data_IF_351986995301
#
_entry.id   IF_351986995301
#
_cell.length_a   1.000
_cell.length_b   1.000
_cell.length_c   1.000
_cell.angle_alpha   90.00
_cell.angle_beta   90.00
_cell.angle_gamma   90.00
#
_symmetry.space_group_name_H-M   'P 1'
#
loop_
_entity.id
_entity.type
_entity.pdbx_description
1 polymer ?
#
# COMPACT_ATOMS: atom_id res chain seq x y z
N UNK A 1 45.55 -14.46 10.60
CA UNK A 1 45.52 -12.82 9.92
C UNK A 1 44.27 -12.86 9.26
N UNK A 2 43.41 -11.70 9.26
CA UNK A 2 42.11 -11.24 8.80
C UNK A 2 42.65 -9.97 7.49
N UNK A 3 42.66 -10.83 6.28
CA UNK A 3 43.26 -9.88 4.89
C UNK A 3 41.91 -8.65 5.17
N UNK A 4 42.69 -7.38 5.47
CA UNK A 4 41.62 -6.29 5.50
C UNK A 4 41.58 -5.77 4.18
N UNK A 5 40.36 -6.43 3.71
CA UNK A 5 39.45 -6.23 2.11
C UNK A 5 39.66 -4.42 1.95
N UNK A 6 40.21 -3.94 0.90
CA UNK A 6 40.48 -2.36 1.02
C UNK A 6 39.37 -2.02 -0.03
N UNK A 7 38.17 -1.38 0.82
CA UNK A 7 36.78 -1.28 0.10
C UNK A 7 36.32 0.40 -0.01
N UNK A 8 37.93 0.77 -0.60
CA UNK A 8 37.76 2.32 -1.02
C UNK A 8 37.99 2.05 -2.36
N UNK A 9 37.92 1.14 -3.18
CA UNK A 9 37.56 0.87 -4.79
C UNK A 9 36.27 0.77 -5.01
N UNK A 10 35.42 0.72 -4.41
CA UNK A 10 33.89 -0.64 -4.80
C UNK A 10 33.02 0.58 -5.14
N UNK A 11 32.52 0.95 -6.43
CA UNK A 11 31.56 1.39 -7.23
C UNK A 11 30.37 1.61 -6.01
N UNK A 12 29.70 2.77 -6.26
CA UNK A 12 28.65 3.04 -5.27
C UNK A 12 27.32 1.98 -5.48
N UNK A 13 27.76 1.24 -6.68
CA UNK A 13 26.34 0.20 -6.74
C UNK A 13 26.45 -0.55 -6.22
N UNK A 14 28.14 -1.39 -5.71
CA UNK A 14 27.93 -2.55 -5.38
C UNK A 14 28.20 -2.05 -3.47
N UNK A 15 28.76 -1.11 -2.97
CA UNK A 15 28.02 -0.35 -1.68
C UNK A 15 27.31 -0.76 -1.01
N UNK A 16 26.13 -0.51 -2.38
CA UNK A 16 24.48 -0.38 -2.26
C UNK A 16 24.15 -1.66 -2.01
N UNK A 17 24.50 -2.88 -3.13
CA UNK A 17 23.81 -3.92 -3.08
C UNK A 17 24.99 -4.89 -1.55
N UNK A 18 26.16 -4.57 -1.04
CA UNK A 18 26.51 -5.14 0.09
C UNK A 18 25.86 -4.40 1.53
N UNK A 19 25.49 -3.21 1.11
CA UNK A 19 24.53 -3.02 2.21
C UNK A 19 23.37 -3.92 2.46
N UNK A 20 22.38 -3.83 1.54
CA UNK A 20 21.00 -4.18 1.44
C UNK A 20 21.16 -6.14 1.78
N UNK A 21 22.44 -6.55 1.00
CA UNK A 21 22.74 -7.49 1.48
C UNK A 21 22.85 -8.39 2.98
N UNK A 22 23.27 -7.17 3.24
CA UNK A 22 23.65 -7.28 5.09
C UNK A 22 22.37 -7.36 5.77
N UNK A 23 21.54 -5.79 5.31
CA UNK A 23 20.30 -5.68 5.97
C UNK A 23 19.41 -6.64 5.65
N UNK A 24 19.35 -7.89 4.82
CA UNK A 24 18.62 -8.95 4.41
C UNK A 24 19.18 -10.21 5.56
N UNK A 25 20.01 -9.98 6.06
CA UNK A 25 20.67 -10.84 7.16
C UNK A 25 20.04 -10.91 8.26
N UNK A 26 19.86 -9.71 8.87
CA UNK A 26 19.40 -9.03 10.12
C UNK A 26 17.80 -10.35 10.32
N UNK A 27 17.92 -10.83 11.66
CA UNK A 27 16.65 -11.33 12.13
C UNK A 27 15.65 -10.31 12.31
N UNK A 28 15.10 -10.58 11.16
CA UNK A 28 13.56 -9.28 11.00
C UNK A 28 12.66 -9.57 12.46
N UNK A 29 12.52 -8.25 12.93
CA UNK A 29 11.46 -8.08 14.22
C UNK A 29 10.34 -8.15 13.88
N UNK A 30 9.45 -8.96 14.81
CA UNK A 30 8.28 -9.62 14.26
C UNK A 30 7.27 -7.65 14.34
N UNK A 31 8.01 -6.70 14.70
CA UNK A 31 7.26 -5.44 15.01
C UNK A 31 7.72 -4.56 13.48
N UNK A 32 8.71 -5.72 12.87
CA UNK A 32 9.07 -4.91 10.89
C UNK A 32 8.23 -4.98 10.12
N UNK A 33 6.80 -6.32 10.83
CA UNK A 33 5.78 -6.60 9.85
C UNK A 33 4.94 -5.65 9.38
N UNK A 34 5.06 -4.82 8.26
CA UNK A 34 4.12 -3.53 8.03
C UNK A 34 2.76 -3.83 8.19
N UNK A 35 1.65 -3.46 9.22
CA UNK A 35 0.80 -3.88 9.34
C UNK A 35 -0.68 -3.52 8.02
N UNK A 36 0.15 -3.01 7.19
CA UNK A 36 -0.70 -2.09 5.68
C UNK A 36 -0.54 -3.15 5.18
N UNK A 37 0.62 -4.21 4.79
CA UNK A 37 0.44 -5.37 4.11
C UNK A 37 -1.14 -6.08 3.87
N UNK A 38 -1.70 -5.95 4.80
CA UNK A 38 -2.94 -7.26 5.18
C UNK A 38 -3.92 -5.97 4.54
N UNK A 39 -3.95 -5.05 4.66
CA UNK A 39 -4.97 -4.34 4.17
C UNK A 39 -5.16 -4.51 2.24
N UNK A 40 -3.72 -3.94 1.90
CA UNK A 40 -3.00 -3.90 1.08
C UNK A 40 -3.95 -5.21 0.14
N UNK A 41 -3.54 -6.54 0.67
CA UNK A 41 -4.10 -7.92 0.37
C UNK A 41 -5.32 -7.65 -0.25
N UNK A 42 -6.03 -7.42 0.91
CA UNK A 42 -7.57 -7.24 1.00
C UNK A 42 -8.14 -6.68 0.00
N UNK A 43 -7.37 -5.43 -0.44
CA UNK A 43 -7.82 -4.70 -0.91
C UNK A 43 -7.63 -5.31 -2.65
N UNK A 44 -6.45 -5.80 -3.17
CA UNK A 44 -6.47 -6.57 -4.01
C UNK A 44 -7.79 -7.68 -4.20
N UNK A 45 -7.77 -8.37 -2.88
CA UNK A 45 -9.12 -9.29 -3.10
C UNK A 45 -10.18 -8.68 -3.52
N UNK A 46 -10.54 -7.82 -3.09
CA UNK A 46 -11.88 -7.45 -3.19
C UNK A 46 -11.85 -6.82 -4.98
N UNK A 47 -11.10 -6.56 -5.20
CA UNK A 47 -10.62 -6.03 -6.90
C UNK A 47 -10.65 -7.25 -7.57
N UNK A 48 -10.06 -8.18 -7.24
CA UNK A 48 -10.28 -9.22 -7.83
C UNK A 48 -11.60 -9.86 -8.09
N UNK A 49 -12.39 -10.25 -6.81
CA UNK A 49 -13.96 -10.15 -7.01
C UNK A 49 -14.88 -9.76 -7.71
N UNK A 50 -14.38 -8.40 -7.81
CA UNK A 50 -15.26 -7.36 -8.27
C UNK A 50 -14.74 -7.96 -9.54
N UNK A 51 -13.78 -8.10 -10.17
CA UNK A 51 -14.05 -8.46 -11.99
C UNK A 51 -14.15 -10.17 -11.98
N UNK A 52 -14.32 -10.50 -11.54
CA UNK A 52 -15.15 -12.05 -11.27
C UNK A 52 -16.26 -12.28 -11.50
N UNK A 53 -16.70 -11.27 -10.63
CA UNK A 53 -18.39 -10.47 -10.65
C UNK A 53 -18.63 -10.18 -12.73
N UNK A 54 -17.87 -9.40 -12.56
CA UNK A 54 -18.00 -8.68 -13.84
C UNK A 54 -18.20 -10.13 -15.24
N UNK A 55 -17.35 -10.76 -14.64
CA UNK A 55 -17.15 -12.00 -15.79
C UNK A 55 -18.53 -13.14 -15.55
N UNK A 56 -18.76 -12.98 -14.34
CA UNK A 56 -19.99 -14.13 -14.60
C UNK A 56 -21.11 -13.73 -14.78
N UNK A 57 -21.18 -12.04 -14.34
CA UNK A 57 -22.46 -11.18 -15.39
C UNK A 57 -22.33 -11.39 -16.93
N UNK A 58 -21.34 -11.16 -17.60
CA UNK A 58 -21.37 -11.90 -19.04
C UNK A 58 -21.66 -13.18 -18.74
N UNK A 59 -21.11 -13.82 -18.73
CA UNK A 59 -21.60 -15.74 -19.04
C UNK A 59 -22.81 -16.29 -18.44
N UNK A 60 -23.74 -15.40 -18.12
CA UNK A 60 -25.31 -15.10 -17.55
C UNK A 60 -25.84 -14.45 -18.95
N UNK A 61 -25.27 -13.83 -19.35
CA UNK A 61 -25.65 -12.97 -20.69
C UNK A 61 -25.61 -14.04 -21.97
N UNK A 62 -24.36 -14.19 -21.64
CA UNK A 62 -24.23 -15.38 -22.95
C UNK A 62 -25.35 -16.45 -23.19
N UNK A 63 -25.43 -16.99 -21.91
CA UNK A 63 -26.29 -18.42 -21.52
C UNK A 63 -27.63 -18.04 -21.90
N UNK A 64 -28.21 -16.93 -21.05
CA UNK A 64 -29.63 -16.78 -21.38
C UNK A 64 -29.36 -16.14 -23.35
N UNK A 65 -28.52 -15.41 -23.79
CA UNK A 65 -28.64 -15.17 -25.39
C UNK A 65 -29.00 -16.50 -25.63
N UNK A 66 -28.00 -17.76 -25.73
CA UNK A 66 -27.81 -19.00 -26.54
C UNK A 66 -28.72 -19.42 -26.10
N UNK A 67 -29.78 -19.61 -25.27
CA UNK A 67 -30.35 -20.26 -24.29
C UNK A 67 -30.93 -21.77 -25.03
N UNK A 68 -29.60 -22.67 -24.15
CA UNK A 68 -29.68 -24.31 -24.17
C UNK A 68 -30.81 -25.03 -23.99
N UNK A 69 -31.53 -24.57 -23.13
CA UNK A 69 -32.73 -24.86 -21.96
C UNK A 69 -34.28 -24.41 -22.39
N UNK A 70 -34.53 -23.64 -23.52
CA UNK A 70 -35.71 -23.17 -23.89
C UNK A 70 -36.76 -23.00 -22.97
N UNK A 71 -36.39 -22.19 -22.04
CA UNK A 71 -37.04 -22.02 -20.60
C UNK A 71 -37.53 -20.82 -21.06
N UNK A 72 -38.25 -20.23 -21.06
CA UNK A 72 -39.22 -18.56 -20.99
C UNK A 72 -38.76 -17.62 -20.14
N UNK A 73 -37.31 -17.25 -20.42
CA UNK A 73 -36.64 -15.97 -19.26
C UNK A 73 -37.62 -15.28 -19.54
N UNK A 74 -38.36 -14.18 -18.43
CA UNK A 74 -38.72 -12.88 -19.02
C UNK A 74 -36.94 -12.00 -19.22
N UNK A 75 -37.27 -10.83 -20.13
CA UNK A 75 -36.35 -9.64 -20.14
C UNK A 75 -36.16 -9.25 -18.73
N UNK A 76 -37.04 -8.61 -18.38
CA UNK A 76 -36.86 -8.06 -16.84
C UNK A 76 -35.97 -8.85 -15.98
N UNK A 77 -35.91 -9.84 -15.41
CA UNK A 77 -35.36 -10.54 -14.45
C UNK A 77 -33.82 -10.70 -15.01
N UNK A 78 -33.92 -10.71 -16.18
CA UNK A 78 -32.43 -10.78 -16.13
C UNK A 78 -31.59 -9.21 -15.99
N UNK A 79 -31.74 -8.20 -16.47
CA UNK A 79 -31.72 -7.04 -16.35
C UNK A 79 -31.70 -6.98 -14.48
N UNK A 80 -32.75 -7.20 -14.08
CA UNK A 80 -32.21 -6.55 -12.65
C UNK A 80 -31.29 -7.76 -11.80
N UNK A 81 -31.19 -8.81 -12.54
CA UNK A 81 -29.66 -9.50 -11.78
C UNK A 81 -28.65 -9.15 -12.15
N UNK A 82 -28.62 -8.58 -13.25
CA UNK A 82 -27.63 -8.00 -14.36
C UNK A 82 -26.95 -6.70 -13.21
N UNK A 83 -28.18 -5.56 -13.01
CA UNK A 83 -28.15 -4.32 -12.72
C UNK A 83 -27.57 -4.34 -10.95
N UNK A 84 -27.89 -5.56 -10.33
CA UNK A 84 -27.66 -6.24 -9.55
C UNK A 84 -25.94 -6.58 -9.33
N UNK A 85 -25.64 -7.33 -9.88
CA UNK A 85 -24.30 -8.05 -10.16
C UNK A 85 -23.64 -6.70 -10.45
N UNK A 86 -23.82 -5.76 -11.03
CA UNK A 86 -23.20 -4.84 -11.47
C UNK A 86 -22.90 -4.00 -10.28
N UNK A 87 -24.32 -3.72 -9.41
CA UNK A 87 -23.86 -2.81 -8.67
C UNK A 87 -23.14 -3.27 -7.29
N UNK A 88 -23.15 -4.75 -7.08
CA UNK A 88 -22.33 -5.40 -6.12
C UNK A 88 -20.42 -5.49 -6.80
N UNK A 89 -20.33 -5.19 -7.85
CA UNK A 89 -18.68 -5.48 -8.69
C UNK A 89 -18.52 -3.92 -8.43
N UNK A 90 -19.15 -2.78 -9.00
CA UNK A 90 -18.87 -1.18 -8.61
C UNK A 90 -18.74 -0.96 -7.39
N UNK A 91 -19.65 -1.55 -6.48
CA UNK A 91 -19.52 -1.32 -4.59
C UNK A 91 -17.69 -1.85 -4.05
N UNK A 92 -17.97 -3.62 -4.09
CA UNK A 92 -16.39 -3.94 -4.24
C UNK A 92 -15.58 -3.57 -4.87
N UNK A 93 -15.53 -2.80 -6.33
CA UNK A 93 -14.30 -1.94 -6.56
C UNK A 93 -13.83 -0.41 -6.25
N UNK A 94 -15.15 -0.16 -5.58
CA UNK A 94 -14.59 1.34 -4.93
C UNK A 94 -14.09 0.97 -3.75
N UNK A 95 -14.54 0.16 -2.65
CA UNK A 95 -13.65 -0.05 -1.57
C UNK A 95 -12.51 -0.95 -1.98
N UNK A 96 -12.10 -1.47 -2.66
CA UNK A 96 -11.08 -1.97 -3.04
C UNK A 96 -9.83 -0.35 -3.17
N UNK A 97 -10.43 0.59 -3.94
CA UNK A 97 -9.85 1.57 -4.44
C UNK A 97 -9.34 2.32 -3.00
N UNK A 98 -10.54 2.30 -2.39
CA UNK A 98 -10.50 3.07 -1.03
C UNK A 98 -9.74 2.84 0.17
N UNK A 99 -8.95 1.21 0.12
CA UNK A 99 -8.18 0.53 1.01
C UNK A 99 -7.15 0.50 0.31
N UNK A 100 -6.40 0.62 -1.08
CA UNK A 100 -5.37 1.13 -1.61
C UNK A 100 -5.00 2.27 -1.16
N UNK A 101 -5.76 3.94 -0.98
CA UNK A 101 -5.89 4.91 -0.89
C UNK A 101 -5.47 4.98 0.37
N UNK A 102 -6.43 4.49 1.68
CA UNK A 102 -6.11 4.25 2.61
C UNK A 102 -4.90 3.86 2.64
N UNK A 103 -3.87 2.96 2.36
CA UNK A 103 -2.12 2.29 2.57
C UNK A 103 -1.34 3.52 2.05
N UNK A 104 -1.72 4.28 1.26
CA UNK A 104 -0.96 4.85 1.16
C UNK A 104 -0.70 6.40 2.10
N UNK A 105 -2.05 6.98 2.01
CA UNK A 105 -1.77 8.03 3.32
C UNK A 105 -1.43 7.37 4.45
N UNK A 106 -1.65 6.42 4.90
CA UNK A 106 -0.77 6.41 6.19
C UNK A 106 0.64 6.31 5.97
N UNK A 107 1.06 6.24 5.16
CA UNK A 107 3.01 6.19 4.70
C UNK A 107 2.93 8.00 4.75
N UNK A 108 2.14 8.60 4.50
CA UNK A 108 2.47 10.22 4.19
C UNK A 108 1.73 10.70 5.64
N UNK A 109 0.92 10.23 6.53
CA UNK A 109 1.08 10.31 8.00
C UNK A 109 2.18 10.29 8.79
N UNK A 110 2.99 9.33 8.81
CA UNK A 110 3.98 8.66 8.92
C UNK A 110 5.16 10.28 8.42
N UNK A 111 5.34 9.91 7.22
CA UNK A 111 6.55 10.62 6.67
C UNK A 111 6.38 12.26 7.46
N UNK A 112 5.10 12.94 7.37
CA UNK A 112 4.67 14.17 8.18
C UNK A 112 5.20 14.23 9.59
N UNK A 113 4.89 13.04 10.44
CA UNK A 113 5.28 12.96 11.61
C UNK A 113 7.03 13.31 11.69
N UNK A 114 7.38 12.71 10.99
CA UNK A 114 9.05 12.72 11.25
C UNK A 114 9.69 13.95 10.65
N UNK A 115 8.71 14.23 9.66
CA UNK A 115 9.45 16.06 9.44
C UNK A 115 8.68 16.64 10.36
N UNK A 116 7.78 16.85 10.80
CA UNK A 116 7.38 17.57 12.41
C UNK A 116 8.61 17.75 13.27
N UNK A 117 8.57 16.25 13.80
CA UNK A 117 9.75 15.97 14.55
C UNK A 117 11.05 16.46 14.76
N UNK A 118 11.74 16.63 13.00
CA UNK A 118 12.64 17.30 13.00
C UNK A 118 12.71 18.97 13.03
N UNK A 119 11.77 19.71 12.63
CA UNK A 119 11.62 20.98 12.35
C UNK A 119 11.08 21.45 14.17
N UNK A 120 10.63 20.66 15.01
CA UNK A 120 10.38 20.84 16.31
C UNK A 120 11.92 20.82 17.06
N UNK A 121 12.80 19.73 16.98
CA UNK A 121 13.89 19.79 16.94
C UNK A 121 14.65 21.07 16.22
N UNK A 122 14.86 21.27 15.74
CA UNK A 122 15.76 22.26 14.68
C UNK A 122 15.29 23.73 15.69
N UNK A 123 14.02 24.13 15.76
CA UNK A 123 13.67 25.14 16.62
C UNK A 123 13.76 24.95 17.47
N UNK A 124 13.44 23.98 18.57
CA UNK A 124 14.39 23.84 19.65
C UNK A 124 15.65 24.14 19.92
N UNK A 125 16.76 23.64 19.08
CA UNK A 125 18.37 24.06 19.08
C UNK A 125 18.14 25.16 18.46
N UNK A 126 17.28 26.31 18.05
CA UNK A 126 17.52 27.50 17.97
C UNK A 126 17.21 28.45 18.82
N UNK A 127 16.11 28.10 19.72
CA UNK A 127 15.57 28.72 21.15
C UNK A 127 16.79 28.64 22.03
N UNK A 128 17.18 27.38 22.22
CA UNK A 128 18.52 26.83 23.08
C UNK A 128 19.51 27.40 22.76
N UNK A 129 20.01 27.78 21.26
CA UNK A 129 21.59 28.45 21.11
C UNK A 129 21.21 30.10 21.65
N UNK A 130 20.12 30.37 21.19
CA UNK A 130 19.54 32.01 21.70
C UNK A 130 20.02 32.17 22.95
N UNK A 131 19.52 31.26 23.91
CA UNK A 131 19.77 31.07 25.37
C UNK A 131 21.08 31.38 26.16
N UNK A 132 22.17 31.05 25.19
CA UNK A 132 23.29 30.63 25.57
C UNK A 132 24.52 32.15 25.16
N UNK A 133 23.92 33.58 24.41
CA UNK A 133 24.63 34.05 23.84
C UNK A 133 23.84 35.16 25.05
N UNK A 134 23.08 34.75 25.80
CA UNK A 134 22.40 36.22 26.97
C UNK A 134 23.02 35.77 28.41
N UNK A 135 23.65 34.82 28.51
CA UNK A 135 24.44 35.08 29.72
C UNK A 135 25.76 36.32 30.04
N UNK A 136 25.34 37.08 30.66
CA UNK A 136 26.43 38.02 30.77
C UNK A 136 27.90 37.27 31.14
N UNK A 137 29.03 37.43 30.98
CA UNK A 137 30.38 37.21 32.05
C UNK A 137 30.55 37.44 33.21
N UNK A 138 30.39 36.85 34.22
CA UNK A 138 30.38 37.29 35.69
C UNK A 138 32.09 37.60 35.92
#
# INVERSE_FOLDING_TARGET
MAKVEDTSVLSEAERRKRTQAKVDKLPMRDDDWDPMRGIRVAAILLKSVSVILIMVMFAQIYFTLTDPSGMPVTPGTILGEAVRLLAFAAFLWGGADLALMLTRSHHETRATRILMQRQNNLLGKILRGDRKMGKPPE
#
